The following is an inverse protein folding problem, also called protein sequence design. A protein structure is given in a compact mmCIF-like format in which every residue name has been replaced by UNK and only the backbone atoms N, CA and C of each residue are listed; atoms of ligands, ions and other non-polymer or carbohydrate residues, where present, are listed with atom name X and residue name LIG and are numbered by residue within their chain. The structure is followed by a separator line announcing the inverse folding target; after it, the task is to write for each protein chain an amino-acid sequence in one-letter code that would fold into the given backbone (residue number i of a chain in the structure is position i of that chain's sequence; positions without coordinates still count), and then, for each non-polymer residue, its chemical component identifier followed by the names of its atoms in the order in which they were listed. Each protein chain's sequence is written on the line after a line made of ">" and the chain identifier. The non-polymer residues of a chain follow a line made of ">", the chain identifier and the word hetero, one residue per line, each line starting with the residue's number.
data_IF_891761513380
#
_entry.id   IF_891761513380
#
_cell.length_a   1.000
_cell.length_b   1.000
_cell.length_c   1.000
_cell.angle_alpha   90.00
_cell.angle_beta   90.00
_cell.angle_gamma   90.00
#
_symmetry.space_group_name_H-M   'P 1'
#
loop_
_entity.id
_entity.type
_entity.pdbx_description
1 polymer ?
#
# COMPACT_ATOMS: atom_id res chain seq x y z
N UNK A 1 3.01 -16.66 12.56
CA UNK A 1 2.50 -17.08 11.46
C UNK A 1 2.62 -16.11 9.91
N UNK A 2 3.06 -16.72 8.77
CA UNK A 2 3.02 -15.90 7.64
C UNK A 2 2.05 -16.55 6.26
N UNK A 3 1.62 -15.26 5.81
CA UNK A 3 0.62 -15.57 5.00
C UNK A 3 1.89 -14.74 3.49
N UNK A 4 1.90 -15.31 2.59
CA UNK A 4 2.20 -15.54 1.52
C UNK A 4 1.33 -15.27 0.46
N UNK A 5 1.10 -13.89 -0.47
CA UNK A 5 0.60 -13.35 -1.86
C UNK A 5 1.60 -13.77 -2.69
N UNK A 6 1.52 -14.47 -3.41
CA UNK A 6 2.49 -14.84 -4.42
C UNK A 6 1.55 -14.22 -6.57
N UNK A 7 2.44 -13.26 -6.49
CA UNK A 7 1.51 -13.10 -8.38
C UNK A 7 2.38 -14.24 -9.08
N UNK A 8 1.61 -15.33 -9.95
CA UNK A 8 1.79 -16.04 -10.83
C UNK A 8 1.66 -15.47 -12.25
N UNK A 9 0.47 -14.99 -12.67
CA UNK A 9 0.00 -14.95 -14.18
C UNK A 9 -0.51 -13.67 -13.97
N UNK A 10 -0.09 -12.47 -15.36
CA UNK A 10 -0.74 -11.28 -15.32
C UNK A 10 -1.54 -11.70 -16.96
N UNK A 11 -2.48 -11.46 -17.42
CA UNK A 11 -3.10 -10.88 -18.56
C UNK A 11 -4.18 -9.86 -18.03
N UNK A 12 -3.91 -8.70 -19.31
CA UNK A 12 -4.23 -7.73 -20.04
C UNK A 12 -5.87 -7.19 -19.82
N UNK A 13 -6.37 -8.65 -19.95
CA UNK A 13 -8.29 -9.17 -20.07
C UNK A 13 -8.50 -9.54 -18.82
N UNK A 14 -7.90 -10.60 -18.00
CA UNK A 14 -8.13 -11.30 -16.77
C UNK A 14 -7.30 -10.48 -15.93
N UNK A 15 -6.93 -9.87 -16.00
CA UNK A 15 -5.79 -9.00 -14.61
C UNK A 15 -4.65 -9.86 -13.71
N UNK A 16 -4.54 -9.74 -12.67
CA UNK A 16 -3.77 -10.81 -11.49
C UNK A 16 -4.06 -11.89 -11.21
N UNK A 17 -3.29 -13.12 -11.50
CA UNK A 17 -3.76 -14.00 -10.76
C UNK A 17 -2.18 -14.10 -9.38
N UNK A 18 -2.78 -14.48 -8.19
CA UNK A 18 -2.14 -14.83 -7.47
C UNK A 18 -2.42 -16.48 -6.53
N UNK A 19 -1.46 -16.76 -5.87
CA UNK A 19 -1.73 -18.00 -5.03
C UNK A 19 -1.02 -17.33 -3.38
N UNK A 20 -1.95 -17.74 -2.47
CA UNK A 20 -1.74 -17.63 -1.23
C UNK A 20 -1.54 -18.68 -0.83
N UNK A 21 -0.40 -18.60 0.14
CA UNK A 21 0.39 -20.12 1.15
C UNK A 21 0.12 -19.15 2.57
N UNK A 22 -0.13 -20.30 3.06
CA UNK A 22 -0.31 -20.24 4.72
C UNK A 22 0.51 -20.63 4.97
N UNK A 23 1.81 -20.59 6.10
CA UNK A 23 2.78 -20.90 6.76
C UNK A 23 2.86 -21.15 8.01
N UNK A 24 3.08 -21.84 8.75
CA UNK A 24 3.24 -21.74 9.93
C UNK A 24 4.88 -21.36 10.62
N UNK A 25 4.72 -21.13 11.72
CA UNK A 25 6.18 -20.66 12.34
C UNK A 25 7.65 -21.37 12.43
N UNK A 26 7.79 -22.07 11.75
CA UNK A 26 8.58 -23.03 10.99
C UNK A 26 8.75 -22.84 9.87
N UNK A 27 8.07 -22.37 9.01
CA UNK A 27 8.11 -22.23 7.83
C UNK A 27 7.11 -23.12 6.85
N UNK A 28 6.58 -23.93 7.26
CA UNK A 28 5.67 -25.20 6.64
C UNK A 28 4.30 -24.66 5.72
N UNK A 29 4.84 -24.87 4.96
CA UNK A 29 2.99 -24.05 4.01
C UNK A 29 1.56 -25.69 4.84
N UNK A 30 0.67 -24.26 5.84
CA UNK A 30 -0.27 -25.44 5.78
C UNK A 30 -0.83 -25.49 4.96
N UNK A 31 -1.93 -24.28 4.38
CA UNK A 31 -2.42 -24.27 2.94
C UNK A 31 -1.86 -23.52 1.86
N UNK A 32 -1.75 -24.22 1.05
CA UNK A 32 -1.77 -23.17 -0.66
C UNK A 32 -2.81 -23.24 -1.04
N UNK A 33 -3.45 -22.00 -2.03
CA UNK A 33 -4.75 -22.07 -2.53
C UNK A 33 -4.89 -20.85 -3.65
N UNK A 34 -4.72 -21.49 -4.94
CA UNK A 34 -4.91 -20.39 -5.82
C UNK A 34 -5.76 -19.59 -6.32
N UNK A 35 -5.84 -17.98 -5.68
CA UNK A 35 -6.27 -17.39 -5.77
C UNK A 35 -7.31 -17.05 -7.49
N UNK A 36 -8.78 -16.80 -7.38
CA UNK A 36 -9.40 -16.38 -8.76
C UNK A 36 -8.87 -14.85 -9.14
N UNK A 37 -9.00 -15.12 -10.50
CA UNK A 37 -8.15 -13.50 -10.81
C UNK A 37 -8.57 -12.34 -10.23
N UNK A 38 -7.48 -11.15 -9.80
CA UNK A 38 -7.88 -9.72 -9.49
C UNK A 38 -8.15 -9.19 -10.78
N UNK A 39 -9.04 -8.95 -10.93
CA UNK A 39 -9.41 -7.79 -12.12
C UNK A 39 -8.34 -7.14 -12.72
N UNK A 40 -8.39 -6.23 -13.98
CA UNK A 40 -7.41 -5.40 -14.25
C UNK A 40 -7.86 -4.04 -13.52
N UNK A 41 -6.93 -3.39 -12.85
CA UNK A 41 -7.03 -2.47 -12.15
C UNK A 41 -6.37 -1.11 -13.08
N UNK A 42 -6.99 -0.79 -14.49
CA UNK A 42 -5.92 0.17 -15.10
C UNK A 42 -6.05 1.25 -14.40
N UNK A 43 -7.34 2.16 -13.71
CA UNK A 43 -7.17 3.34 -13.25
C UNK A 43 -5.94 3.27 -11.77
N UNK A 44 -6.34 2.21 -10.85
CA UNK A 44 -5.01 2.38 -9.80
C UNK A 44 -3.62 2.23 -10.40
N UNK A 45 -3.37 1.76 -11.81
CA UNK A 45 -1.92 1.74 -12.41
C UNK A 45 -1.47 3.13 -12.25
N UNK A 46 -2.53 3.61 -13.68
CA UNK A 46 -2.69 4.84 -14.25
C UNK A 46 -2.36 6.29 -13.08
N UNK A 47 -2.85 5.87 -11.52
CA UNK A 47 -2.86 6.72 -10.70
C UNK A 47 -1.45 6.71 -9.93
N UNK A 48 -0.72 4.96 -10.03
CA UNK A 48 0.23 5.02 -9.52
C UNK A 48 1.80 5.43 -10.49
N UNK A 49 1.15 5.82 -11.69
CA UNK A 49 2.20 6.18 -12.65
C UNK A 49 2.30 7.45 -12.57
N UNK A 50 1.09 8.23 -12.69
CA UNK A 50 0.69 9.72 -12.40
C UNK A 50 1.53 10.27 -10.95
N UNK A 51 1.47 9.91 -10.01
CA UNK A 51 2.10 10.24 -8.53
C UNK A 51 3.06 9.89 -8.55
N UNK A 52 4.08 9.36 -9.38
CA UNK A 52 5.36 9.09 -9.39
C UNK A 52 6.18 10.43 -10.35
N UNK A 53 5.35 10.81 -11.29
CA UNK A 53 5.46 12.32 -11.76
C UNK A 53 5.27 13.26 -10.96
N UNK A 54 4.13 13.32 -10.59
CA UNK A 54 4.32 14.47 -9.51
C UNK A 54 4.62 14.63 -8.45
N UNK A 55 5.06 13.13 -7.13
CA UNK A 55 5.81 13.15 -6.15
C UNK A 55 7.24 13.51 -6.67
N UNK A 56 7.90 13.01 -7.44
CA UNK A 56 9.28 13.95 -8.01
C UNK A 56 9.07 15.51 -8.26
N UNK A 57 8.31 15.96 -8.27
CA UNK A 57 8.12 17.89 -8.68
C UNK A 57 7.59 18.37 -7.06
N UNK A 58 6.98 17.47 -6.31
CA UNK A 58 6.82 18.07 -5.23
C UNK A 58 7.62 18.02 -3.95
N UNK A 59 8.72 16.66 -4.09
CA UNK A 59 10.30 16.72 -3.00
C UNK A 59 10.95 17.83 -3.61
N UNK A 60 11.26 17.85 -4.70
CA UNK A 60 12.15 18.87 -5.48
C UNK A 60 11.71 20.47 -4.99
N UNK A 61 10.76 20.86 -4.25
CA UNK A 61 10.24 22.14 -3.60
C UNK A 61 10.04 21.68 -2.49
N UNK A 62 9.73 21.21 -1.46
CA UNK A 62 9.81 20.82 -0.28
C UNK A 62 11.02 20.75 0.32
N UNK A 63 11.95 20.46 -0.49
CA UNK A 63 13.59 20.30 -0.21
C UNK A 63 14.16 21.28 -0.26
N UNK A 64 13.50 21.93 -1.29
CA UNK A 64 14.10 23.54 -1.86
C UNK A 64 13.78 24.86 -0.23
N UNK A 65 12.94 24.28 0.35
CA UNK A 65 12.20 25.31 1.12
C UNK A 65 12.47 24.80 2.63
N UNK A 66 13.05 23.41 2.78
CA UNK A 66 13.79 23.19 4.19
C UNK A 66 15.06 23.52 4.27
N UNK A 67 15.95 23.56 3.57
CA UNK A 67 16.90 24.60 3.15
C UNK A 67 17.07 25.87 3.94
N UNK A 68 16.09 26.89 3.63
CA UNK A 68 15.70 27.58 3.61
C UNK A 68 15.46 28.59 5.29
N UNK A 69 14.94 27.45 6.23
CA UNK A 69 14.83 27.91 7.68
C UNK A 69 15.76 27.36 8.61
N UNK A 70 16.78 28.08 8.66
CA UNK A 70 17.85 27.81 10.16
C UNK A 70 18.50 29.02 10.51
N UNK A 71 17.94 29.80 11.41
CA UNK A 71 18.57 31.09 11.96
C UNK A 71 18.28 30.93 13.29
N UNK A 72 19.21 30.51 14.39
CA UNK A 72 19.16 30.16 15.56
C UNK A 72 18.43 31.50 16.42
N UNK A 73 17.44 30.92 17.16
CA UNK A 73 16.82 32.39 18.22
C UNK A 73 15.74 31.61 18.92
N UNK A 74 15.99 31.58 20.04
CA UNK A 74 14.85 31.82 21.41
C UNK A 74 14.15 32.37 20.74
N UNK A 75 12.39 32.22 20.88
CA UNK A 75 11.36 33.03 20.79
C UNK A 75 10.34 32.45 21.43
N UNK A 76 10.03 33.03 22.63
CA UNK A 76 9.14 32.96 23.45
C UNK A 76 7.65 33.04 22.88
N UNK A 77 7.54 34.20 21.96
CA UNK A 77 6.26 34.07 20.99
C UNK A 77 6.29 33.24 20.13
N UNK A 78 4.62 32.99 19.63
CA UNK A 78 4.22 31.96 18.09
C UNK A 78 4.81 32.65 17.12
N UNK A 79 5.28 31.87 16.18
CA UNK A 79 6.45 32.15 15.35
C UNK A 79 4.92 32.44 14.10
N UNK A 80 4.65 33.67 13.49
CA UNK A 80 3.00 33.76 12.87
C UNK A 80 3.67 32.97 11.98
N UNK A 81 2.41 32.28 11.26
CA UNK A 81 2.29 31.79 9.97
C UNK A 81 2.95 31.86 9.12
N UNK A 82 3.64 31.78 8.09
CA UNK A 82 4.46 31.96 7.53
C UNK A 82 3.48 32.38 5.92
N UNK A 83 4.43 33.35 4.77
CA UNK A 83 3.05 33.76 3.95
C UNK A 83 2.58 32.95 3.35
N UNK A 84 2.90 32.18 2.89
CA UNK A 84 2.56 30.77 1.93
C UNK A 84 1.34 30.14 2.77
N UNK A 85 1.47 30.08 3.92
CA UNK A 85 0.61 29.06 5.17
C UNK A 85 -0.91 28.66 4.33
N UNK A 86 -1.47 29.66 3.97
CA UNK A 86 -2.83 28.90 3.23
C UNK A 86 -2.40 28.13 1.96
N UNK A 87 -1.42 28.12 0.78
CA UNK A 87 -1.16 27.58 0.04
C UNK A 87 -0.31 25.94 -0.02
N UNK A 88 -0.06 26.51 0.99
CA UNK A 88 0.71 24.65 1.93
C UNK A 88 -0.25 24.34 2.59
N UNK A 89 -1.56 25.07 3.12
CA UNK A 89 -2.54 23.87 3.84
C UNK A 89 -3.75 23.31 2.43
N UNK A 90 -3.57 24.36 1.32
CA UNK A 90 -4.25 23.55 0.32
C UNK A 90 -3.73 22.40 -0.79
N UNK A 91 -2.35 22.66 -0.72
CA UNK A 91 -1.55 21.60 -0.90
C UNK A 91 -1.65 20.22 -0.11
N UNK A 92 -1.58 20.21 1.61
CA UNK A 92 -1.63 19.51 1.71
C UNK A 92 -3.05 18.46 1.75
N UNK A 93 -4.27 19.32 1.70
CA UNK A 93 -6.03 19.04 1.93
C UNK A 93 -5.63 18.03 0.33
N UNK A 94 -5.17 18.78 -0.65
CA UNK A 94 -5.11 18.21 -1.96
C UNK A 94 -4.31 16.98 -2.32
N UNK A 95 -3.35 16.77 -1.59
CA UNK A 95 -2.71 15.79 -1.24
C UNK A 95 -3.33 14.59 -0.62
N UNK A 96 -3.64 14.45 0.60
CA UNK A 96 -4.84 14.46 1.62
C UNK A 96 -5.85 13.37 0.71
N UNK A 97 -6.37 14.10 0.09
CA UNK A 97 -7.88 13.60 -0.82
C UNK A 97 -7.08 13.07 -2.23
N UNK A 98 -5.59 12.86 -2.34
CA UNK A 98 -5.37 11.41 -3.60
C UNK A 98 -5.08 11.05 -3.01
N UNK A 99 -4.22 10.81 -1.84
CA UNK A 99 -4.13 9.62 -1.02
C UNK A 99 -5.16 8.85 -0.46
N UNK A 100 -6.45 8.83 -0.26
CA UNK A 100 -7.37 8.25 0.31
C UNK A 100 -8.59 7.70 -1.14
N UNK A 101 -8.38 8.76 -2.14
CA UNK A 101 -8.87 7.93 -3.21
C UNK A 101 -7.96 6.66 -4.23
N UNK A 102 -6.43 7.02 -3.86
CA UNK A 102 -5.74 6.08 -3.87
C UNK A 102 -6.10 4.74 -3.09
N UNK A 103 -6.33 4.81 -2.20
CA UNK A 103 -6.76 3.89 -1.14
C UNK A 103 -7.93 3.10 -1.12
N UNK A 104 -8.67 3.75 -1.51
CA UNK A 104 -10.36 3.50 -2.03
C UNK A 104 -10.23 2.56 -3.09
N UNK A 105 -9.58 3.23 -4.01
CA UNK A 105 -9.22 1.91 -5.64
C UNK A 105 -8.88 0.81 -5.26
N UNK A 106 -7.58 1.11 -4.56
CA UNK A 106 -6.62 -0.31 -3.96
C UNK A 106 -7.82 -1.35 -3.28
N UNK A 107 -8.64 -0.75 -2.39
CA UNK A 107 -9.53 -1.39 -1.53
C UNK A 107 -10.61 -2.20 -1.95
N UNK A 108 -11.21 -1.25 -3.54
CA UNK A 108 -12.34 -1.90 -4.10
C UNK A 108 -11.48 -2.76 -5.16
N UNK A 109 -10.53 -3.04 -5.59
CA UNK A 109 -9.70 -3.58 -6.04
C UNK A 109 -9.66 -5.23 -5.59
N UNK A 110 -9.28 -5.04 -3.99
CA UNK A 110 -8.75 -6.23 -3.50
C UNK A 110 -10.06 -6.27 -2.73
N UNK A 111 -11.21 -5.92 -2.88
CA UNK A 111 -12.47 -6.24 -2.06
C UNK A 111 -13.06 -6.95 -3.64
N UNK A 112 -12.80 -7.34 -4.64
CA UNK A 112 -13.79 -7.64 -5.88
C UNK A 112 -13.99 -8.99 -5.61
N UNK A 113 -15.07 -9.96 -6.07
CA UNK A 113 -15.54 -10.38 -5.77
C UNK A 113 -14.56 -11.86 -5.94
N UNK A 114 -14.35 -12.15 -6.95
CA UNK A 114 -13.02 -12.90 -7.43
C UNK A 114 -11.58 -13.03 -6.50
N UNK A 115 -11.17 -12.12 -5.30
CA UNK A 115 -10.30 -12.21 -4.21
C UNK A 115 -10.61 -12.12 -2.93
N UNK A 116 -12.40 -12.22 -2.82
CA UNK A 116 -12.57 -12.40 -1.14
C UNK A 116 -12.49 -13.59 -0.52
N UNK A 117 -12.42 -14.57 -0.98
CA UNK A 117 -11.85 -16.26 -0.61
C UNK A 117 -10.18 -15.43 -0.03
N UNK A 118 -9.50 -14.93 -0.48
CA UNK A 118 -7.90 -15.02 0.34
C UNK A 118 -8.25 -13.83 1.43
N UNK A 119 -9.34 -12.92 1.22
CA UNK A 119 -9.56 -12.04 2.30
C UNK A 119 -10.11 -13.16 3.95
N UNK A 120 -10.94 -13.28 3.34
CA UNK A 120 -11.54 -14.09 4.26
C UNK A 120 -10.56 -15.15 5.20
N UNK A 121 -10.08 -16.05 4.12
CA UNK A 121 -8.86 -16.92 4.69
C UNK A 121 -7.26 -16.57 5.19
N UNK A 122 -7.22 -15.13 5.51
CA UNK A 122 -6.48 -14.22 6.12
C UNK A 122 -7.08 -13.98 7.20
N UNK A 123 -8.20 -13.65 7.33
CA UNK A 123 -9.30 -13.03 8.53
C UNK A 123 -9.10 -14.28 9.20
N UNK A 124 -9.90 -15.32 8.64
CA UNK A 124 -10.26 -16.62 9.76
C UNK A 124 -9.26 -16.70 10.08
N UNK A 125 -8.06 -16.97 9.83
CA UNK A 125 -6.72 -17.68 10.54
C UNK A 125 -5.76 -16.41 11.55
N UNK A 126 -6.09 -15.02 11.05
CA UNK A 126 -6.13 -13.62 12.31
C UNK A 126 -6.39 -14.36 13.24
N UNK A 127 -8.10 -14.49 13.24
CA UNK A 127 -8.69 -14.81 14.74
C UNK A 127 -8.26 -15.85 15.54
N UNK A 128 -7.11 -16.69 15.11
CA UNK A 128 -6.30 -17.63 15.75
C UNK A 128 -5.08 -17.17 16.35
N UNK A 129 -4.59 -16.26 16.25
CA UNK A 129 -3.18 -15.94 16.60
C UNK A 129 -2.91 -14.36 16.92
N UNK A 130 -2.18 -13.95 17.58
CA UNK A 130 -1.54 -12.70 18.02
C UNK A 130 -0.31 -11.90 16.77
N UNK A 131 0.27 -12.49 15.97
CA UNK A 131 0.84 -11.73 15.34
C UNK A 131 0.84 -12.73 13.67
N UNK A 132 0.33 -11.86 12.63
CA UNK A 132 0.17 -12.19 11.05
C UNK A 132 1.26 -11.41 9.99
N UNK A 133 1.85 -11.45 9.78
CA UNK A 133 2.70 -11.04 8.67
C UNK A 133 2.61 -11.51 7.31
N UNK A 134 2.01 -10.58 6.81
CA UNK A 134 1.46 -10.71 4.89
C UNK A 134 2.63 -9.96 3.95
N UNK A 135 3.38 -11.23 3.72
CA UNK A 135 4.41 -11.40 2.85
C UNK A 135 3.74 -11.13 1.02
N UNK A 136 3.61 -10.03 0.55
CA UNK A 136 3.28 -9.91 -0.95
C UNK A 136 4.62 -9.79 -1.75
N UNK A 137 4.59 -11.33 -2.59
CA UNK A 137 5.34 -11.43 -3.51
C UNK A 137 5.07 -11.07 -5.18
N UNK A 138 5.07 -9.83 -5.73
CA UNK A 138 4.80 -9.26 -7.06
C UNK A 138 5.77 -8.70 -8.04
N UNK A 139 6.02 -8.76 -8.90
CA UNK A 139 6.81 -8.99 -10.26
C UNK A 139 6.51 -7.65 -10.87
N UNK A 140 5.51 -6.53 -10.65
CA UNK A 140 4.84 -5.36 -11.29
C UNK A 140 5.32 -4.21 -10.21
N UNK A 141 6.28 -3.48 -11.09
CA UNK A 141 7.12 -2.63 -10.32
C UNK A 141 5.47 -1.55 -10.02
N UNK A 142 4.45 -1.36 -10.33
CA UNK A 142 3.38 -0.40 -10.18
C UNK A 142 2.20 -1.35 -8.66
N UNK A 143 2.23 -2.40 -8.68
CA UNK A 143 1.81 -2.94 -8.06
C UNK A 143 2.78 -3.45 -6.47
N UNK A 144 4.24 -2.83 -6.75
CA UNK A 144 4.90 -3.18 -5.21
C UNK A 144 4.67 -1.63 -4.78
N UNK A 145 3.91 -0.35 -5.44
CA UNK A 145 4.39 0.47 -4.98
C UNK A 145 3.00 0.96 -4.20
N UNK A 146 1.97 0.23 -4.23
CA UNK A 146 0.54 -0.24 -3.40
C UNK A 146 1.04 0.35 -2.37
N UNK A 147 0.08 0.97 -1.41
CA UNK A 147 0.16 1.06 -0.08
C UNK A 147 -0.61 -0.02 0.65
N UNK A 148 -0.43 -1.32 0.53
CA UNK A 148 -0.74 -2.62 1.31
C UNK A 148 -0.85 -2.43 2.52
N UNK A 149 -0.32 -1.78 3.68
CA UNK A 149 -0.85 -1.38 5.07
C UNK A 149 -2.10 -0.55 5.43
N UNK A 150 -3.01 0.20 3.79
CA UNK A 150 -3.32 0.81 3.81
C UNK A 150 -4.76 0.16 3.28
N UNK A 151 -4.72 -1.30 3.17
CA UNK A 151 -5.63 -2.09 2.98
C UNK A 151 -6.65 -2.84 4.11
N UNK A 152 -8.24 -2.46 3.66
CA UNK A 152 -8.80 -2.40 4.99
C UNK A 152 -8.88 -3.90 5.69
N UNK A 153 -8.19 -4.53 5.16
CA UNK A 153 -7.86 -5.72 6.05
C UNK A 153 -7.17 -5.29 7.66
N UNK A 154 -5.79 -4.51 7.28
CA UNK A 154 -5.42 -3.66 8.29
C UNK A 154 -6.10 -2.84 9.50
N UNK A 155 -7.51 -2.59 9.08
CA UNK A 155 -8.44 -1.46 9.51
C UNK A 155 -8.70 -2.45 10.69
N UNK A 156 -9.00 -3.42 9.96
CA UNK A 156 -9.95 -4.93 10.81
C UNK A 156 -8.97 -5.96 11.74
N UNK A 157 -7.78 -5.88 11.77
CA UNK A 157 -6.98 -6.47 12.26
C UNK A 157 -5.43 -5.91 12.03
N UNK A 158 -5.39 -4.61 13.13
CA UNK A 158 -4.15 -3.61 13.60
C UNK A 158 -2.55 -4.68 13.46
N UNK A 159 -2.59 -5.96 14.45
CA UNK A 159 -1.49 -6.85 14.35
C UNK A 159 -1.38 -7.30 12.67
N UNK A 160 -1.80 -6.73 12.22
CA UNK A 160 -1.18 -7.26 10.43
C UNK A 160 -0.05 -6.52 9.88
N UNK A 161 0.85 -7.08 9.70
CA UNK A 161 2.18 -6.24 8.78
C UNK A 161 2.45 -6.88 8.07
N UNK A 162 3.07 -5.80 6.43
CA UNK A 162 2.79 -6.08 5.66
C UNK A 162 3.92 -6.04 4.99
N UNK A 163 4.59 -6.71 4.52
CA UNK A 163 6.07 -6.71 3.93
C UNK A 163 6.06 -7.51 2.45
N UNK A 164 6.62 -6.65 1.49
CA UNK A 164 7.03 -6.74 -0.10
C UNK A 164 8.51 -7.40 0.24
N UNK A 165 7.80 -8.45 -0.89
CA UNK A 165 9.32 -9.74 -0.67
C UNK A 165 9.79 -9.78 -2.51
N UNK A 166 10.87 -9.47 -2.92
CA UNK A 166 11.04 -10.01 -4.52
C UNK A 166 10.85 -11.52 -4.68
N UNK A 167 10.16 -11.24 -5.82
CA UNK A 167 10.16 -12.89 -6.11
C UNK A 167 11.67 -12.95 -6.73
N UNK A 168 11.61 -14.26 -5.55
CA UNK A 168 13.09 -14.99 -5.97
C UNK A 168 12.75 -15.91 -6.90
N UNK A 169 13.64 -16.06 -7.76
CA UNK A 169 13.90 -16.85 -9.20
C UNK A 169 14.58 -18.09 -8.44
N UNK A 170 13.46 -18.91 -8.09
CA UNK A 170 14.40 -20.24 -7.76
C UNK A 170 14.62 -21.27 -9.12
#
# INVERSE_FOLDING_TARGET
>A
MWVVLSQEEFDHQRGYRFTLEIKNDHGAVITRSRANWLPPAPELIQYCQHCRESSHKLHHRQNRLRLEKFDDGEAENPIPPPPDYEMLQRLRESHAQAIEQRNDLMNNWLNSERFYQVKQAILDRSMEQEEIVVLIRIDRGELQRLPWAAWDLAQRRPELEFALLPLENE
#
